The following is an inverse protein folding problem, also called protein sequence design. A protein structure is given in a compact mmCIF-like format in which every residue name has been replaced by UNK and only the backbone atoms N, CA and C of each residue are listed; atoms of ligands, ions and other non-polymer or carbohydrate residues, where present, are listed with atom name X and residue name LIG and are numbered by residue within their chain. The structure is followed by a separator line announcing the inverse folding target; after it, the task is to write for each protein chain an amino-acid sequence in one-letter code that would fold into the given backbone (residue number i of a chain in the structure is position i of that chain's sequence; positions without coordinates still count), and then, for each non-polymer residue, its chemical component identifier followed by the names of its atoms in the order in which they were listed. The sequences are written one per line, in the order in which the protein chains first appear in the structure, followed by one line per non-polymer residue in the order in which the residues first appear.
data_IF_977251853315
#
_entry.id   IF_977251853315
#
_cell.length_a   1.000
_cell.length_b   1.000
_cell.length_c   1.000
_cell.angle_alpha   90.00
_cell.angle_beta   90.00
_cell.angle_gamma   90.00
#
_symmetry.space_group_name_H-M   'P 1'
#
loop_
_entity.id
_entity.type
_entity.pdbx_description
1 polymer ?
#
# COMPACT_ATOMS: atom_id res chain seq x y z
N UNK A 1 11.98 3.02 -32.46
CA UNK A 1 10.61 3.39 -31.77
C UNK A 1 9.67 3.69 -32.57
N UNK A 2 8.64 2.47 -33.01
CA UNK A 2 7.81 2.84 -33.62
C UNK A 2 6.58 2.09 -33.24
N UNK A 3 5.50 2.99 -33.79
CA UNK A 3 4.19 2.87 -33.58
C UNK A 3 3.08 1.80 -34.00
N UNK A 4 3.65 0.77 -34.19
CA UNK A 4 2.85 -0.42 -34.56
C UNK A 4 1.85 -0.48 -33.36
N UNK A 5 1.72 0.00 -32.14
CA UNK A 5 0.60 -0.22 -31.21
C UNK A 5 -0.61 -0.13 -31.10
N UNK A 6 -1.02 -0.25 -32.08
CA UNK A 6 -2.67 -0.34 -32.06
C UNK A 6 -2.96 -1.49 -32.69
N UNK A 7 -2.80 -2.42 -33.69
CA UNK A 7 -2.96 -3.60 -33.90
C UNK A 7 -2.79 -4.47 -33.14
N UNK A 8 -1.25 -4.46 -32.31
CA UNK A 8 -1.19 -5.45 -31.30
C UNK A 8 -2.18 -5.59 -30.28
N UNK A 9 -2.19 -4.39 -29.63
CA UNK A 9 -3.04 -4.46 -28.44
C UNK A 9 -4.87 -5.37 -28.52
N UNK A 10 -4.90 -4.94 -30.43
CA UNK A 10 -6.51 -5.71 -29.95
C UNK A 10 -6.25 -7.37 -30.41
N UNK A 11 -4.97 -7.50 -31.39
CA UNK A 11 -4.91 -8.85 -31.15
C UNK A 11 -4.56 -9.53 -29.65
N UNK A 12 -3.72 -9.14 -28.79
CA UNK A 12 -3.64 -9.59 -27.35
C UNK A 12 -4.80 -9.29 -26.73
N UNK A 13 -5.55 -8.88 -26.97
CA UNK A 13 -7.07 -8.85 -26.01
C UNK A 13 -7.67 -9.92 -27.09
N UNK A 14 -7.50 -10.23 -28.26
CA UNK A 14 -8.34 -11.46 -28.46
C UNK A 14 -7.79 -12.93 -28.60
N UNK A 15 -6.79 -12.61 -28.33
CA UNK A 15 -5.99 -13.92 -27.82
C UNK A 15 -5.66 -14.27 -26.39
N UNK A 16 -6.08 -13.34 -25.38
CA UNK A 16 -5.88 -13.74 -24.16
C UNK A 16 -7.29 -13.67 -23.35
N UNK A 17 -8.36 -13.23 -24.46
CA UNK A 17 -9.69 -13.43 -23.60
C UNK A 17 -10.06 -12.26 -22.99
N UNK A 18 -11.73 -12.70 -22.16
CA UNK A 18 -11.83 -11.92 -21.15
C UNK A 18 -10.84 -11.40 -19.66
N UNK A 19 -9.88 -12.57 -19.46
CA UNK A 19 -9.12 -12.35 -18.48
C UNK A 19 -8.29 -11.33 -18.84
N UNK A 20 -7.73 -11.33 -19.77
CA UNK A 20 -6.41 -10.91 -19.78
C UNK A 20 -7.43 -9.25 -19.62
N UNK A 21 -8.20 -8.88 -20.52
CA UNK A 21 -9.04 -7.41 -19.90
C UNK A 21 -8.87 -6.97 -18.59
N UNK A 22 -9.41 -8.04 -17.96
CA UNK A 22 -9.38 -8.43 -16.39
C UNK A 22 -8.14 -7.80 -15.28
N UNK A 23 -7.26 -8.84 -15.53
CA UNK A 23 -5.55 -8.24 -15.97
C UNK A 23 -5.30 -6.88 -15.80
N UNK A 24 -5.25 -6.52 -17.09
CA UNK A 24 -5.03 -5.11 -17.52
C UNK A 24 -5.99 -3.84 -16.68
N UNK A 25 -6.90 -4.26 -16.14
CA UNK A 25 -7.98 -3.56 -14.99
C UNK A 25 -7.66 -3.68 -13.70
N UNK A 26 -6.84 -4.83 -13.58
CA UNK A 26 -6.47 -4.63 -12.29
C UNK A 26 -4.62 -4.09 -11.87
N UNK A 27 -4.53 -4.33 -13.12
CA UNK A 27 -2.93 -3.89 -13.15
C UNK A 27 -3.23 -1.94 -13.31
N UNK A 28 -3.95 -1.37 -14.06
CA UNK A 28 -4.61 0.21 -13.53
C UNK A 28 -4.51 0.50 -12.66
N UNK A 29 -5.50 -0.56 -11.64
CA UNK A 29 -5.67 -0.27 -10.41
C UNK A 29 -4.98 -0.10 -9.50
N UNK A 30 -4.05 -1.08 -9.33
CA UNK A 30 -2.83 -1.49 -8.95
C UNK A 30 -1.53 -0.57 -8.60
N UNK A 31 -1.48 0.55 -9.99
CA UNK A 31 -0.70 1.21 -10.13
C UNK A 31 -1.37 2.33 -9.75
N UNK A 32 -2.51 2.96 -9.99
CA UNK A 32 -3.31 3.60 -9.23
C UNK A 32 -2.70 3.45 -7.26
N UNK A 33 -3.17 2.77 -7.15
CA UNK A 33 -3.05 2.38 -5.40
C UNK A 33 -1.69 2.59 -5.00
N UNK A 34 -0.53 2.21 -5.87
CA UNK A 34 0.73 2.13 -5.46
C UNK A 34 0.94 3.52 -5.90
N UNK A 35 0.18 4.82 -6.42
CA UNK A 35 0.74 6.40 -6.85
C UNK A 35 -0.12 6.94 -5.82
N UNK A 36 -1.30 6.44 -5.29
CA UNK A 36 -1.79 7.43 -4.32
C UNK A 36 -1.84 6.66 -2.96
N UNK A 37 -0.68 5.91 -2.43
CA UNK A 37 -0.16 5.15 -1.58
C UNK A 37 1.29 6.32 -1.23
N UNK A 38 2.33 6.14 -2.35
CA UNK A 38 3.64 7.06 -2.28
C UNK A 38 3.15 8.31 -2.21
N UNK A 39 1.97 9.24 -2.36
CA UNK A 39 1.99 10.43 -2.04
C UNK A 39 1.47 10.56 -0.67
N UNK A 40 0.29 10.20 -0.68
CA UNK A 40 -0.22 9.98 1.13
C UNK A 40 0.79 9.54 2.32
N UNK A 41 1.34 9.03 2.15
CA UNK A 41 2.26 8.19 2.97
C UNK A 41 3.37 9.09 3.20
N UNK A 42 4.38 9.25 2.06
CA UNK A 42 5.48 10.53 1.67
C UNK A 42 4.73 11.74 2.55
N UNK A 43 3.94 12.02 2.08
CA UNK A 43 3.31 13.04 2.59
C UNK A 43 3.10 13.57 4.17
N UNK A 44 2.24 12.30 4.82
CA UNK A 44 1.78 12.41 6.12
C UNK A 44 3.05 11.71 6.78
N UNK A 45 3.91 11.15 6.64
CA UNK A 45 5.22 10.41 6.95
C UNK A 45 5.87 11.90 7.28
N UNK A 46 6.31 12.47 6.61
CA UNK A 46 7.17 13.28 6.41
C UNK A 46 6.73 14.95 6.94
N UNK A 47 5.36 15.23 7.09
CA UNK A 47 4.51 16.34 7.89
C UNK A 47 4.49 15.72 8.98
N UNK A 48 4.65 14.69 9.67
CA UNK A 48 4.45 14.07 11.22
C UNK A 48 6.08 14.38 11.74
N UNK A 49 7.11 14.06 10.58
CA UNK A 49 8.42 14.17 11.71
C UNK A 49 8.68 15.35 11.51
N UNK A 50 8.18 16.53 10.86
CA UNK A 50 7.96 18.03 10.69
C UNK A 50 7.83 18.71 12.15
N UNK A 51 6.57 17.78 12.21
CA UNK A 51 5.91 18.59 13.09
C UNK A 51 6.63 17.96 14.62
N UNK A 52 6.93 16.71 15.05
CA UNK A 52 7.59 16.30 15.92
C UNK A 52 8.87 17.35 16.19
N UNK A 53 9.39 17.38 15.01
CA UNK A 53 10.71 18.67 15.42
C UNK A 53 10.43 19.65 15.74
N UNK A 54 9.45 20.49 15.40
CA UNK A 54 9.02 21.50 15.78
C UNK A 54 8.33 21.96 16.78
N UNK A 55 7.41 20.90 17.42
CA UNK A 55 6.65 20.43 19.00
C UNK A 55 7.81 20.21 19.66
N UNK A 56 8.82 19.85 19.77
CA UNK A 56 9.71 19.06 20.20
C UNK A 56 10.79 20.67 21.71
N UNK A 57 10.68 21.93 21.00
CA UNK A 57 11.17 23.01 21.64
C UNK A 57 9.78 23.45 22.46
N UNK A 58 8.65 23.50 21.96
CA UNK A 58 7.39 24.00 22.78
C UNK A 58 7.10 23.12 23.73
N UNK A 59 7.49 22.42 23.56
CA UNK A 59 6.79 21.27 24.54
C UNK A 59 7.82 21.09 26.09
N UNK A 60 9.08 21.75 25.53
CA UNK A 60 10.42 21.89 26.72
C UNK A 60 9.98 22.92 27.58
N UNK A 61 9.43 24.42 26.65
CA UNK A 61 8.91 25.19 27.29
C UNK A 61 7.57 25.44 27.95
N UNK A 62 7.27 24.58 28.26
CA UNK A 62 5.50 24.44 28.85
C UNK A 62 4.86 25.17 28.10
N UNK A 63 4.90 25.52 26.56
CA UNK A 63 4.00 26.38 26.07
C UNK A 63 3.33 25.12 25.39
N UNK A 64 2.14 24.33 26.09
CA UNK A 64 1.09 24.10 25.42
C UNK A 64 0.29 24.70 24.28
N UNK A 65 -0.24 25.73 24.78
CA UNK A 65 -0.87 26.44 23.96
C UNK A 65 -0.17 26.65 22.32
N UNK A 66 0.97 26.71 22.64
CA UNK A 66 1.72 26.57 21.23
C UNK A 66 1.42 25.51 20.56
N UNK A 67 1.64 24.47 21.57
CA UNK A 67 1.97 23.01 20.65
C UNK A 67 0.59 22.88 20.32
N UNK A 68 -0.26 23.12 20.60
CA UNK A 68 -2.06 22.91 20.56
C UNK A 68 -2.50 23.53 19.10
N UNK A 69 -1.84 25.18 18.83
CA UNK A 69 -2.44 25.99 17.48
C UNK A 69 -1.28 25.32 16.58
N UNK A 70 -0.43 24.69 16.87
CA UNK A 70 0.63 24.01 15.96
C UNK A 70 -0.15 22.54 15.03
N UNK A 71 -0.52 21.57 16.69
CA UNK A 71 -1.41 20.55 16.11
C UNK A 71 -2.81 21.34 15.11
N UNK A 72 -2.98 22.27 15.38
CA UNK A 72 -4.60 22.49 15.05
C UNK A 72 -4.24 23.34 13.59
N UNK A 73 -3.52 23.48 12.88
CA UNK A 73 -2.97 23.86 11.05
C UNK A 73 -3.83 22.81 10.40
N UNK A 74 -4.32 22.92 9.51
CA UNK A 74 -4.82 22.19 8.67
C UNK A 74 -4.50 21.59 8.32
N UNK A 75 -2.79 21.59 7.46
CA UNK A 75 -1.59 20.83 7.01
C UNK A 75 -1.19 19.77 7.93
N UNK A 76 -1.30 19.86 8.88
CA UNK A 76 -0.78 18.56 9.87
C UNK A 76 -2.21 18.19 11.10
N UNK A 77 -3.02 18.87 10.74
CA UNK A 77 -4.18 18.12 11.58
C UNK A 77 -4.41 16.60 11.47
N UNK A 78 -4.48 16.28 10.21
CA UNK A 78 -4.63 14.70 9.89
C UNK A 78 -3.61 13.95 10.29
N UNK A 79 -2.40 14.46 11.06
CA UNK A 79 -1.46 13.57 10.77
C UNK A 79 -1.08 12.65 11.99
N UNK A 80 -0.78 11.48 12.27
CA UNK A 80 -0.57 10.44 13.25
C UNK A 80 0.32 10.96 14.32
N UNK A 81 1.29 12.20 13.94
CA UNK A 81 1.70 12.85 15.37
C UNK A 81 1.16 14.05 15.61
N UNK A 82 0.60 14.82 14.98
CA UNK A 82 -0.55 15.15 15.72
C UNK A 82 -1.58 15.08 16.84
N UNK A 83 -2.00 13.69 16.15
CA UNK A 83 -3.23 13.31 17.21
C UNK A 83 -2.39 12.54 18.38
N UNK A 84 -0.97 11.91 18.43
CA UNK A 84 -0.59 11.74 19.24
C UNK A 84 -0.39 12.67 19.74
N UNK A 85 0.41 13.70 19.66
CA UNK A 85 1.12 14.72 20.62
C UNK A 85 -0.21 15.10 21.28
N UNK A 86 -1.38 16.01 20.60
CA UNK A 86 -2.46 16.61 21.34
C UNK A 86 -3.03 16.15 22.46
N UNK A 87 -3.30 14.61 21.62
CA UNK A 87 -4.10 13.63 23.32
C UNK A 87 -2.73 13.54 24.46
N UNK A 88 -1.29 13.03 24.42
CA UNK A 88 -0.69 13.38 25.04
C UNK A 88 -0.63 14.52 26.01
N UNK A 89 -0.13 15.79 25.81
CA UNK A 89 -0.83 17.00 26.21
C UNK A 89 -1.91 17.41 26.86
N UNK A 90 -2.91 17.21 26.60
CA UNK A 90 -4.00 17.11 26.99
C UNK A 90 -4.69 15.65 28.58
N UNK A 91 -4.11 14.66 28.65
CA UNK A 91 -4.07 13.77 29.39
C UNK A 91 -2.62 13.46 30.02
N UNK A 92 -2.11 14.81 29.96
CA UNK A 92 -0.52 14.62 30.74
C UNK A 92 -0.77 15.03 31.98
N UNK A 93 -1.68 15.07 32.73
CA UNK A 93 -1.76 14.66 34.48
C UNK A 93 -2.08 13.24 34.70
N UNK A 94 -2.14 12.46 34.34
CA UNK A 94 -1.99 10.91 34.11
C UNK A 94 -0.74 9.98 34.55
N UNK A 95 -0.67 9.29 34.99
CA UNK A 95 0.37 8.66 35.30
C UNK A 95 1.00 7.89 34.42
N UNK A 96 2.25 7.90 33.96
CA UNK A 96 3.15 7.70 33.00
C UNK A 96 2.96 6.86 32.12
N UNK A 97 2.46 5.15 33.47
CA UNK A 97 1.98 3.67 32.66
C UNK A 97 0.75 4.18 32.24
N UNK A 98 -0.12 5.11 32.24
CA UNK A 98 -1.32 5.20 31.71
C UNK A 98 -0.97 5.97 30.38
N UNK A 99 -0.15 7.14 30.57
CA UNK A 99 0.11 7.79 28.79
C UNK A 99 0.82 6.84 28.11
N UNK A 100 1.79 5.78 28.37
CA UNK A 100 2.29 5.02 27.55
C UNK A 100 1.29 4.36 26.94
N UNK A 101 0.12 3.35 27.78
CA UNK A 101 -0.92 2.90 27.33
C UNK A 101 -1.80 3.34 25.95
N UNK A 102 -2.08 5.01 26.32
CA UNK A 102 -2.83 5.88 25.32
C UNK A 102 -2.15 5.94 24.54
N UNK A 103 -0.68 5.96 24.27
CA UNK A 103 0.30 6.30 23.13
C UNK A 103 0.07 5.33 22.44
N UNK A 104 0.54 3.98 23.02
CA UNK A 104 0.61 2.91 22.28
C UNK A 104 -0.93 2.63 21.30
N UNK A 105 -2.16 2.55 22.25
CA UNK A 105 -3.20 2.47 21.67
C UNK A 105 -3.58 3.64 20.31
N UNK A 106 -3.06 4.92 20.31
CA UNK A 106 -3.07 5.44 19.47
C UNK A 106 -2.35 5.70 18.53
N UNK A 107 -1.04 4.87 18.28
CA UNK A 107 -0.50 5.00 17.73
C UNK A 107 -1.05 3.47 17.02
N UNK A 108 -0.57 2.69 16.89
CA UNK A 108 -2.04 1.66 16.32
C UNK A 108 -2.82 1.59 15.79
N UNK A 109 -4.42 2.71 16.41
CA UNK A 109 -5.06 2.86 15.60
C UNK A 109 -4.49 4.24 14.40
N UNK A 110 -3.59 5.06 14.56
CA UNK A 110 -2.89 5.66 12.94
C UNK A 110 -2.50 4.97 12.18
N UNK A 111 -1.66 4.23 12.91
CA UNK A 111 -0.85 3.12 11.13
C UNK A 111 -1.76 2.16 10.92
N UNK A 112 -2.48 1.78 11.77
CA UNK A 112 -3.38 0.90 11.15
C UNK A 112 -4.49 1.35 9.72
N UNK A 113 -4.96 2.79 10.13
CA UNK A 113 -5.47 3.86 9.07
C UNK A 113 -4.25 3.72 7.87
N UNK A 114 -3.11 3.86 8.26
CA UNK A 114 -2.06 4.16 7.19
C UNK A 114 -2.41 2.75 6.06
N UNK A 115 -1.88 1.35 7.25
CA UNK A 115 -1.94 0.34 6.42
C UNK A 115 -3.20 0.06 5.60
N UNK A 116 -4.70 0.61 6.03
CA UNK A 116 -5.91 -0.29 5.37
C UNK A 116 -6.14 -0.16 4.08
N UNK A 117 -5.07 0.53 3.43
CA UNK A 117 -5.24 0.34 1.93
C UNK A 117 -4.00 -0.34 0.90
N UNK A 118 -3.13 -0.94 2.02
CA UNK A 118 -2.34 -1.62 1.66
C UNK A 118 -2.40 -2.94 1.27
N UNK A 119 -3.13 -3.74 2.25
CA UNK A 119 -4.41 -5.04 2.13
C UNK A 119 -4.69 -5.38 0.75
N UNK A 120 -5.42 -4.09 -0.27
CA UNK A 120 -5.47 -4.41 -1.25
C UNK A 120 -4.18 -4.77 -2.13
N UNK A 121 -3.06 -4.13 -2.53
CA UNK A 121 -1.95 -4.32 -3.13
C UNK A 121 -1.23 -5.81 -2.72
N UNK A 122 -1.44 -6.50 -1.13
CA UNK A 122 -1.30 -7.87 -0.78
C UNK A 122 -2.39 -8.51 -1.48
N UNK A 123 -3.66 -8.34 -1.20
CA UNK A 123 -4.46 -9.18 -2.20
C UNK A 123 -4.04 -9.39 -3.96
N UNK A 124 -4.01 -7.70 -4.26
CA UNK A 124 -3.72 -8.46 -5.64
C UNK A 124 -2.45 -8.97 -6.12
N UNK A 125 -1.19 -9.09 -5.24
CA UNK A 125 0.36 -9.36 -5.32
C UNK A 125 -0.09 -10.95 -5.21
N UNK A 126 -1.18 -11.41 -4.38
CA UNK A 126 -1.34 -13.03 -4.14
C UNK A 126 -2.36 -13.54 -5.14
N UNK A 127 -2.94 -12.78 -5.56
CA UNK A 127 -4.52 -13.49 -5.92
C UNK A 127 -4.30 -13.16 -7.74
N UNK A 128 -3.60 -12.14 -8.71
CA UNK A 128 -2.95 -11.81 -10.23
C UNK A 128 -2.53 -12.95 -10.69
N UNK A 129 -1.63 -13.32 -9.99
CA UNK A 129 -0.94 -14.84 -10.50
C UNK A 129 -2.13 -15.62 -10.47
N UNK A 130 -2.49 -16.52 -9.81
CA UNK A 130 -4.14 -17.39 -9.92
C UNK A 130 -5.19 -16.92 -11.07
N UNK A 131 -4.99 -15.66 -10.89
CA UNK A 131 -6.14 -15.14 -12.21
C UNK A 131 -5.60 -15.55 -13.49
N UNK A 132 -4.54 -15.16 -13.48
CA UNK A 132 -3.54 -15.39 -14.80
C UNK A 132 -3.17 -16.97 -15.05
N UNK A 133 -2.86 -17.71 -14.54
CA UNK A 133 -3.05 -19.22 -14.20
C UNK A 133 -4.28 -19.81 -14.69
N UNK A 134 -5.57 -19.27 -13.95
CA UNK A 134 -7.04 -19.98 -14.61
C UNK A 134 -7.29 -19.31 -15.83
N UNK A 135 -6.81 -18.12 -16.44
CA UNK A 135 -6.35 -17.81 -18.35
C UNK A 135 -5.80 -18.36 -19.06
N UNK A 136 -4.81 -18.88 -18.46
CA UNK A 136 -3.98 -20.50 -19.30
C UNK A 136 -5.00 -21.62 -19.00
N UNK A 137 -5.79 -21.92 -17.91
CA UNK A 137 -6.22 -23.01 -18.06
C UNK A 137 -7.48 -23.12 -19.15
N UNK A 138 -8.49 -21.81 -18.96
CA UNK A 138 -9.26 -21.42 -20.24
C UNK A 138 -8.79 -21.40 -21.47
N UNK A 139 -7.63 -21.04 -21.62
CA UNK A 139 -7.59 -20.88 -22.97
C UNK A 139 -6.73 -22.39 -23.57
N UNK A 140 -5.97 -23.01 -22.64
CA UNK A 140 -5.59 -24.79 -23.32
C UNK A 140 -6.85 -25.35 -23.53
N UNK A 141 -7.84 -25.01 -22.21
CA UNK A 141 -9.09 -25.99 -22.77
C UNK A 141 -9.72 -25.79 -24.10
N UNK A 142 -10.02 -24.48 -24.52
CA UNK A 142 -10.27 -24.45 -26.07
C UNK A 142 -9.14 -24.72 -27.02
N UNK A 143 -8.13 -24.59 -26.90
CA UNK A 143 -6.87 -25.19 -27.85
C UNK A 143 -7.51 -26.51 -28.13
N UNK A 144 -7.94 -27.27 -26.79
CA UNK A 144 -8.03 -28.76 -27.27
C UNK A 144 -9.60 -29.00 -27.70
N UNK A 145 -10.29 -27.88 -27.72
CA UNK A 145 -11.95 -28.02 -27.91
C UNK A 145 -11.86 -27.61 -29.80
N UNK A 146 -10.98 -26.63 -29.64
CA UNK A 146 -10.77 -26.13 -31.27
C UNK A 146 -9.99 -27.25 -32.10
N UNK A 147 -8.67 -28.19 -31.94
CA UNK A 147 -8.59 -29.44 -32.27
C UNK A 147 -10.02 -30.22 -32.19
N UNK A 148 -10.16 -30.98 -31.22
CA UNK A 148 -11.48 -31.95 -31.91
C UNK A 148 -12.31 -31.47 -32.82
N UNK A 149 -13.02 -30.04 -33.35
CA UNK A 149 -13.19 -29.72 -34.30
C UNK A 149 -13.09 -29.82 -35.30
N UNK A 150 -11.82 -29.71 -35.31
CA UNK A 150 -10.76 -29.83 -36.62
C UNK A 150 -10.76 -31.04 -37.42
N UNK A 151 -11.16 -31.12 -38.70
CA UNK A 151 -11.56 -32.68 -39.19
C UNK A 151 -10.14 -32.60 -40.33
N UNK A 152 -9.26 -31.44 -40.62
CA UNK A 152 -8.26 -31.53 -41.07
C UNK A 152 -6.98 -32.24 -40.76
N UNK A 153 -6.64 -33.08 -41.62
CA UNK A 153 -5.52 -34.21 -41.18
C UNK A 153 -4.24 -33.34 -41.33
N UNK A 154 -3.53 -33.38 -39.99
CA UNK A 154 -2.06 -32.51 -40.26
C UNK A 154 -2.16 -30.74 -39.72
N UNK A 155 -2.95 -30.40 -39.45
CA UNK A 155 -3.17 -29.27 -39.06
C UNK A 155 -3.26 -28.91 -37.89
N UNK A 156 -3.80 -30.35 -36.97
CA UNK A 156 -4.12 -29.91 -35.53
C UNK A 156 -2.83 -29.09 -34.38
N UNK A 157 -1.55 -30.05 -34.99
CA UNK A 157 -0.72 -29.39 -33.96
C UNK A 157 -0.44 -28.00 -33.92
N UNK A 158 -0.41 -27.11 -35.32
CA UNK A 158 -0.19 -25.72 -35.13
C UNK A 158 -1.90 -24.95 -34.39
N UNK A 159 -2.44 -25.86 -34.35
CA UNK A 159 -4.06 -24.71 -34.20
C UNK A 159 -3.78 -25.23 -32.24
N UNK A 160 -3.11 -26.10 -31.44
CA UNK A 160 -2.86 -26.49 -30.30
C UNK A 160 -1.74 -25.45 -29.85
N UNK A 161 -0.44 -25.66 -30.90
CA UNK A 161 0.45 -24.68 -30.50
C UNK A 161 0.27 -23.28 -30.23
N UNK A 162 -0.84 -22.78 -30.97
CA UNK A 162 -1.33 -21.39 -31.15
C UNK A 162 -2.31 -21.34 -29.88
N UNK A 163 -3.42 -22.03 -29.76
CA UNK A 163 -4.05 -21.31 -28.56
C UNK A 163 -2.77 -21.91 -27.37
N UNK A 164 -2.18 -22.53 -26.90
CA UNK A 164 -1.42 -22.64 -25.54
C UNK A 164 -0.45 -21.45 -25.39
N UNK A 165 0.34 -21.15 -26.76
CA UNK A 165 1.08 -19.62 -26.74
C UNK A 165 -0.03 -18.60 -26.47
N UNK A 166 -0.90 -18.19 -26.87
CA UNK A 166 -2.19 -17.29 -26.51
C UNK A 166 -2.28 -17.23 -24.78
N UNK A 167 -2.43 -18.56 -24.34
CA UNK A 167 -3.09 -18.92 -23.23
C UNK A 167 -2.03 -18.44 -22.25
N UNK A 168 -0.48 -19.06 -22.53
CA UNK A 168 0.75 -18.52 -21.62
C UNK A 168 0.91 -16.82 -20.91
N UNK A 169 0.16 -15.83 -22.44
CA UNK A 169 0.21 -14.32 -22.14
C UNK A 169 -0.62 -13.80 -21.00
N UNK A 170 -1.77 -14.98 -20.37
CA UNK A 170 -1.77 -14.49 -19.10
C UNK A 170 -1.51 -14.52 -18.31
N UNK A 171 -1.01 -15.81 -18.28
CA UNK A 171 0.10 -16.45 -16.76
C UNK A 171 1.29 -14.61 -16.71
N UNK A 172 1.91 -14.55 -17.66
CA UNK A 172 2.79 -13.31 -17.78
C UNK A 172 2.53 -12.35 -17.31
N UNK A 173 0.77 -11.75 -18.01
CA UNK A 173 0.30 -10.62 -16.95
C UNK A 173 -0.03 -10.23 -15.64
N UNK A 174 -0.66 -11.94 -15.58
CA UNK A 174 -0.80 -11.94 -13.77
C UNK A 174 0.35 -11.66 -13.22
N UNK A 175 1.58 -11.96 -13.75
CA UNK A 175 2.47 -12.02 -12.72
C UNK A 175 3.03 -10.38 -13.31
N UNK A 176 3.08 -9.80 -14.35
CA UNK A 176 3.05 -8.76 -13.96
C UNK A 176 2.55 -7.43 -13.30
N UNK A 177 1.50 -7.77 -13.25
CA UNK A 177 0.47 -7.16 -11.92
C UNK A 177 0.99 -7.63 -10.69
N UNK A 178 1.29 -8.50 -10.61
CA UNK A 178 1.48 -9.07 -9.20
C UNK A 178 3.19 -8.43 -8.69
N UNK A 179 3.99 -8.22 -9.40
CA UNK A 179 5.48 -8.54 -8.79
C UNK A 179 5.24 -6.97 -8.59
N UNK A 180 4.94 -5.90 -8.91
CA UNK A 180 4.94 -4.27 -8.44
C UNK A 180 4.22 -4.05 -7.68
N UNK A 181 2.84 -5.00 -7.14
CA UNK A 181 2.22 -5.03 -6.36
C UNK A 181 2.56 -5.19 -4.90
N UNK A 182 3.40 -6.36 -4.98
CA UNK A 182 4.17 -7.01 -3.83
C UNK A 182 5.27 -6.33 -3.13
N UNK A 183 5.72 -5.88 -4.44
CA UNK A 183 7.11 -4.72 -3.55
C UNK A 183 6.68 -3.68 -3.58
N UNK A 184 5.82 -3.00 -3.83
CA UNK A 184 4.80 -1.52 -3.43
C UNK A 184 4.45 -2.00 -2.09
N UNK A 185 3.78 -3.48 -1.70
CA UNK A 185 3.00 -3.27 -0.70
C UNK A 185 4.35 -3.77 0.43
N UNK A 186 4.96 -4.17 -0.01
CA UNK A 186 6.30 -4.58 1.43
C UNK A 186 7.34 -3.46 1.77
N UNK A 187 7.30 -2.41 0.63
CA UNK A 187 7.96 -1.22 0.57
C UNK A 187 7.03 -0.40 1.78
N UNK A 188 5.83 -0.17 1.33
CA UNK A 188 4.99 0.77 2.15
C UNK A 188 4.88 0.23 3.69
N UNK A 189 4.84 -0.96 3.96
CA UNK A 189 4.30 -1.94 4.90
C UNK A 189 5.82 -1.53 6.02
N UNK A 190 7.01 -2.10 5.43
CA UNK A 190 7.85 -1.59 6.11
C UNK A 190 8.58 -0.15 6.66
N UNK A 191 8.12 0.39 5.86
CA UNK A 191 7.74 2.33 5.74
C UNK A 191 6.96 2.65 6.64
N UNK A 192 5.49 1.97 7.03
CA UNK A 192 5.33 2.41 7.62
C UNK A 192 4.93 2.01 9.31
N UNK A 193 5.86 0.63 9.77
CA UNK A 193 6.64 -0.32 10.94
C UNK A 193 7.43 0.50 11.60
N UNK A 194 8.39 1.12 10.18
CA UNK A 194 8.97 1.97 10.79
C UNK A 194 8.68 3.23 11.15
N UNK A 195 8.01 4.11 10.80
CA UNK A 195 7.38 5.53 11.91
C UNK A 195 6.50 5.26 12.71
N UNK A 196 5.96 3.64 13.00
CA UNK A 196 5.13 3.81 14.18
C UNK A 196 6.24 3.62 15.61
N UNK A 197 7.65 3.19 15.02
CA UNK A 197 8.75 2.93 16.12
C UNK A 197 9.05 4.24 16.28
N UNK A 198 9.48 5.29 15.14
CA UNK A 198 9.87 6.82 15.39
C UNK A 198 8.57 7.23 16.21
N UNK A 199 7.13 7.39 15.87
CA UNK A 199 5.93 7.76 17.35
C UNK A 199 6.76 7.20 18.42
N UNK A 200 6.57 5.86 18.51
CA UNK A 200 6.98 5.11 20.08
C UNK A 200 7.95 5.85 20.74
N UNK A 201 9.08 6.40 19.80
CA UNK A 201 10.28 6.92 20.91
C UNK A 201 9.75 8.20 21.00
N UNK A 202 9.29 9.03 20.05
CA UNK A 202 8.63 10.25 20.35
C UNK A 202 7.65 10.70 21.18
N UNK A 203 6.59 9.35 22.25
CA UNK A 203 5.96 9.32 22.40
C UNK A 203 6.75 9.37 24.10
N UNK A 204 7.57 8.58 24.17
CA UNK A 204 8.52 7.89 25.30
C UNK A 204 8.79 9.46 25.34
N UNK A 205 9.89 9.66 24.80
CA UNK A 205 10.94 11.46 25.20
C UNK A 205 9.51 11.96 25.74
N UNK A 206 8.69 12.35 24.90
CA UNK A 206 7.11 13.16 25.70
C UNK A 206 7.15 13.20 27.46
N UNK A 207 6.87 11.45 27.37
CA UNK A 207 6.09 11.51 28.91
C UNK A 207 7.36 11.12 30.09
N UNK A 208 8.75 10.11 29.37
CA UNK A 208 9.85 10.41 30.53
C UNK A 208 10.61 11.89 30.71
N UNK A 209 10.59 12.80 29.66
CA UNK A 209 10.38 13.72 30.09
C UNK A 209 9.96 14.89 30.90
N UNK A 210 8.58 14.59 31.28
CA UNK A 210 7.47 15.17 31.97
C UNK A 210 8.37 14.76 33.34
N UNK A 211 8.92 13.95 33.71
CA UNK A 211 8.68 13.14 35.08
C UNK A 211 10.31 13.96 35.59
N UNK A 212 11.17 14.24 34.87
CA UNK A 212 12.75 15.12 35.00
C UNK A 212 12.41 16.31 35.93
N UNK A 213 11.15 17.16 35.18
CA UNK A 213 10.97 18.59 35.52
C UNK A 213 10.41 18.16 36.73
N UNK A 214 9.65 17.32 37.61
CA UNK A 214 8.66 17.26 38.50
C UNK A 214 9.52 16.51 39.92
N UNK A 215 11.06 16.21 39.88
CA UNK A 215 11.32 15.67 40.09
C UNK A 215 12.61 16.74 40.86
N UNK A 216 12.50 18.12 40.86
CA UNK A 216 13.40 19.00 41.81
C UNK A 216 11.98 19.97 42.26
N UNK A 217 11.04 19.51 43.04
CA UNK A 217 10.61 20.23 44.54
C UNK A 217 10.22 19.60 45.43
#
# INVERSE_FOLDING_TARGET
MDFSNMTNVRELLAAGGPVLILLLLLSVYSISVILERFFKLRSSISLSRKLLAYCRHPIRSENYQKVEDACHKDIVKNTPAAALILRLVRERHRSDAELEKISDSIIDWEISKLQRRLTVLGTLGSITPFIGLFGTVIGVMHAFKDLASTTAAGAGASVVAAGIAEALINTAAGLFVAIPAVIAYNYFLSKTNYFAKELESAANEIIYRHNDESGEF
#
